data_IF_771372538343
#
_entry.id   IF_771372538343
#
_cell.length_a   1.000
_cell.length_b   1.000
_cell.length_c   1.000
_cell.angle_alpha   90.00
_cell.angle_beta   90.00
_cell.angle_gamma   90.00
#
_symmetry.space_group_name_H-M   'P 1'
#
loop_
_entity.id
_entity.type
_entity.pdbx_description
1 polymer ?
#
# COMPACT_ATOMS: atom_id res chain seq x y z
N UNK A 1 -38.33 5.10 -63.21
CA UNK A 1 -38.39 6.40 -63.40
C UNK A 1 -36.79 7.61 -63.80
N UNK A 2 -35.72 6.88 -63.71
CA UNK A 2 -34.92 7.43 -64.54
C UNK A 2 -35.18 7.76 -66.60
N UNK A 3 -35.83 6.63 -66.93
CA UNK A 3 -36.43 6.80 -67.97
C UNK A 3 -37.50 7.75 -68.23
N UNK A 4 -38.27 8.24 -67.32
CA UNK A 4 -39.61 9.25 -67.28
C UNK A 4 -39.37 9.84 -66.93
N UNK A 5 -37.88 10.61 -66.48
CA UNK A 5 -37.29 11.92 -66.43
C UNK A 5 -36.53 12.63 -67.84
N UNK A 6 -35.29 11.78 -68.42
CA UNK A 6 -35.20 11.70 -70.04
C UNK A 6 -36.42 11.89 -70.84
N UNK A 7 -37.27 10.74 -70.87
CA UNK A 7 -38.38 11.55 -71.29
C UNK A 7 -38.99 12.45 -71.74
N UNK A 8 -39.37 13.43 -70.41
CA UNK A 8 -39.97 14.68 -70.16
C UNK A 8 -39.18 15.46 -70.93
N UNK A 9 -37.90 15.23 -70.39
CA UNK A 9 -36.63 16.46 -70.80
C UNK A 9 -36.57 16.65 -72.10
N UNK A 10 -36.65 15.19 -73.37
CA UNK A 10 -36.77 15.60 -74.60
C UNK A 10 -38.54 16.20 -75.24
N UNK A 11 -39.22 15.56 -74.32
CA UNK A 11 -40.32 16.10 -74.61
C UNK A 11 -40.67 18.44 -74.31
N UNK A 12 -39.63 18.27 -73.50
CA UNK A 12 -39.46 19.83 -73.42
C UNK A 12 -38.83 20.37 -74.06
N UNK A 13 -37.58 19.99 -74.52
CA UNK A 13 -36.71 20.12 -75.89
C UNK A 13 -37.50 20.13 -77.14
N UNK A 14 -38.21 19.26 -77.07
CA UNK A 14 -39.53 19.10 -78.89
C UNK A 14 -40.47 20.04 -78.87
N UNK A 15 -40.42 20.79 -77.70
CA UNK A 15 -41.57 21.92 -78.11
C UNK A 15 -40.68 22.86 -78.53
N UNK A 16 -39.57 22.93 -78.78
CA UNK A 16 -38.74 24.47 -79.07
C UNK A 16 -38.43 23.87 -80.32
N UNK A 17 -38.55 22.41 -81.35
CA UNK A 17 -38.71 22.52 -82.84
C UNK A 17 -39.02 23.39 -83.43
N UNK A 18 -38.42 23.81 -84.82
CA UNK A 18 -39.16 24.18 -85.38
C UNK A 18 -40.56 23.56 -86.47
N UNK A 19 -40.80 22.42 -85.79
CA UNK A 19 -42.02 21.23 -86.18
C UNK A 19 -43.16 22.12 -85.63
N UNK A 20 -43.33 23.05 -84.53
CA UNK A 20 -44.68 23.56 -84.16
C UNK A 20 -44.94 25.29 -84.57
N UNK A 21 -44.12 25.11 -85.57
CA UNK A 21 -43.92 26.79 -85.60
C UNK A 21 -45.50 27.09 -86.62
N UNK A 22 -46.27 26.50 -86.91
CA UNK A 22 -47.44 26.64 -87.82
C UNK A 22 -48.60 26.38 -87.01
N UNK A 23 -48.26 25.91 -85.79
CA UNK A 23 -49.92 24.79 -84.47
C UNK A 23 -50.41 25.72 -84.10
N UNK A 24 -51.60 25.79 -83.45
CA UNK A 24 -52.13 26.33 -82.32
C UNK A 24 -51.34 26.67 -81.20
N UNK A 25 -51.01 28.18 -81.12
CA UNK A 25 -50.30 28.68 -80.00
C UNK A 25 -50.84 28.44 -78.81
N UNK A 26 -52.22 28.02 -78.18
CA UNK A 26 -52.73 27.62 -77.15
C UNK A 26 -52.68 26.45 -76.87
N UNK A 27 -52.90 25.13 -77.84
CA UNK A 27 -52.44 23.85 -77.39
C UNK A 27 -50.77 23.72 -76.98
N UNK A 28 -50.01 24.38 -77.70
CA UNK A 28 -48.51 24.39 -77.66
C UNK A 28 -48.64 25.11 -76.37
N UNK A 29 -49.26 26.36 -75.57
CA UNK A 29 -48.79 26.37 -74.32
C UNK A 29 -49.29 25.50 -73.25
N UNK A 30 -50.56 24.75 -73.18
CA UNK A 30 -51.07 23.96 -72.52
C UNK A 30 -50.09 23.28 -72.31
N UNK A 31 -49.65 22.17 -73.31
CA UNK A 31 -48.79 21.12 -73.77
C UNK A 31 -47.40 20.93 -72.47
N UNK A 32 -46.56 23.08 -72.95
CA UNK A 32 -45.75 23.01 -72.10
C UNK A 32 -46.22 23.26 -70.88
N UNK A 33 -47.40 24.15 -70.45
CA UNK A 33 -47.40 23.96 -68.64
C UNK A 33 -47.85 22.87 -68.24
N UNK A 34 -48.23 21.56 -68.87
CA UNK A 34 -48.24 20.22 -68.24
C UNK A 34 -46.67 19.93 -68.07
N UNK A 35 -46.00 20.03 -68.56
CA UNK A 35 -44.48 19.80 -69.07
C UNK A 35 -43.94 20.33 -67.84
N UNK A 36 -43.81 21.18 -67.64
CA UNK A 36 -43.52 22.23 -66.53
C UNK A 36 -43.84 21.77 -64.73
N UNK A 37 -45.57 21.73 -65.31
CA UNK A 37 -45.91 21.30 -63.84
C UNK A 37 -45.36 19.96 -63.00
N UNK A 38 -45.29 18.85 -64.34
CA UNK A 38 -44.47 17.78 -64.26
C UNK A 38 -43.11 17.74 -63.45
N UNK A 39 -42.53 18.65 -64.29
CA UNK A 39 -41.06 18.69 -63.98
C UNK A 39 -40.97 19.39 -61.88
N UNK A 40 -41.87 20.30 -61.89
CA UNK A 40 -41.80 21.22 -60.57
C UNK A 40 -42.18 20.09 -60.01
N UNK A 41 -43.01 19.08 -60.11
CA UNK A 41 -43.63 18.06 -59.03
C UNK A 41 -41.97 16.93 -59.00
N UNK A 42 -41.91 16.74 -59.76
CA UNK A 42 -40.44 15.57 -60.11
C UNK A 42 -39.37 16.15 -58.99
N UNK A 43 -39.18 17.75 -59.39
CA UNK A 43 -37.92 18.47 -58.31
C UNK A 43 -38.94 18.78 -56.98
N UNK A 44 -39.96 18.95 -56.47
CA UNK A 44 -40.31 18.77 -55.45
C UNK A 44 -40.23 17.36 -54.57
N UNK A 45 -40.75 16.38 -54.64
CA UNK A 45 -40.37 15.31 -54.71
C UNK A 45 -38.59 14.64 -54.52
N UNK A 46 -37.67 15.25 -55.34
CA UNK A 46 -36.25 14.94 -55.35
C UNK A 46 -35.90 15.48 -54.21
N UNK A 47 -36.29 16.51 -53.87
CA UNK A 47 -36.00 17.76 -52.53
C UNK A 47 -36.79 16.95 -51.37
N UNK A 48 -37.78 16.37 -51.91
CA UNK A 48 -38.04 16.08 -50.15
C UNK A 48 -37.66 14.86 -49.81
N UNK A 49 -37.17 13.99 -50.81
CA UNK A 49 -36.36 12.41 -50.67
C UNK A 49 -34.78 13.26 -50.24
N UNK A 50 -34.32 14.05 -50.81
CA UNK A 50 -32.82 14.79 -50.14
C UNK A 50 -33.32 15.08 -48.55
N UNK A 51 -34.15 15.74 -48.60
CA UNK A 51 -34.37 16.16 -46.49
C UNK A 51 -34.31 14.47 -45.77
N UNK A 52 -35.17 14.15 -46.42
CA UNK A 52 -35.48 12.82 -45.89
C UNK A 52 -34.55 11.86 -45.19
N UNK A 53 -33.60 12.04 -46.70
CA UNK A 53 -32.31 11.66 -46.26
C UNK A 53 -31.95 12.07 -45.57
N UNK A 54 -31.56 13.41 -45.20
CA UNK A 54 -30.16 14.08 -44.59
C UNK A 54 -30.75 13.90 -42.99
N UNK A 55 -32.39 14.03 -43.13
CA UNK A 55 -33.04 13.47 -41.37
C UNK A 55 -32.83 12.03 -41.03
N UNK A 56 -32.74 11.35 -41.73
CA UNK A 56 -32.69 9.92 -41.11
C UNK A 56 -30.79 9.68 -41.20
N UNK A 57 -29.97 10.71 -41.78
CA UNK A 57 -28.57 10.93 -41.81
C UNK A 57 -28.54 11.35 -40.12
N UNK A 58 -28.54 12.34 -40.26
CA UNK A 58 -29.07 12.76 -38.63
C UNK A 58 -29.02 13.05 -37.70
N UNK A 59 -30.59 11.79 -37.34
CA UNK A 59 -31.09 10.68 -36.43
C UNK A 59 -29.74 9.80 -36.25
N UNK A 60 -29.33 9.10 -37.05
CA UNK A 60 -27.90 8.24 -36.80
C UNK A 60 -26.80 8.16 -36.51
N UNK A 61 -26.70 9.92 -37.03
CA UNK A 61 -25.07 10.39 -36.33
C UNK A 61 -25.87 10.66 -35.06
N UNK A 62 -26.92 11.18 -34.52
CA UNK A 62 -26.91 11.57 -33.08
C UNK A 62 -27.11 10.59 -32.26
N UNK A 63 -27.66 9.35 -32.67
CA UNK A 63 -27.62 8.09 -31.81
C UNK A 63 -25.98 7.34 -31.58
N UNK A 64 -25.57 7.13 -32.71
CA UNK A 64 -23.57 7.22 -32.31
C UNK A 64 -23.06 8.19 -31.42
N UNK A 65 -23.47 9.31 -32.06
CA UNK A 65 -22.38 10.12 -30.84
C UNK A 65 -22.84 9.91 -29.24
N UNK A 66 -23.97 9.59 -29.07
CA UNK A 66 -24.90 9.25 -27.77
C UNK A 66 -24.00 8.44 -27.09
N UNK A 67 -24.31 7.15 -27.93
CA UNK A 67 -23.45 5.57 -27.46
C UNK A 67 -21.92 6.18 -27.09
N UNK A 68 -21.39 6.58 -28.12
CA UNK A 68 -19.88 7.20 -27.95
C UNK A 68 -19.46 7.96 -26.51
N UNK A 69 -20.40 8.95 -25.92
CA UNK A 69 -20.24 9.34 -25.18
C UNK A 69 -20.41 8.67 -23.53
N UNK A 70 -21.80 8.43 -24.21
CA UNK A 70 -22.20 6.68 -22.87
C UNK A 70 -20.90 5.81 -22.42
N UNK A 71 -20.12 5.44 -23.55
CA UNK A 71 -18.96 4.49 -23.69
C UNK A 71 -17.46 5.54 -22.87
N UNK A 72 -17.46 6.69 -23.33
CA UNK A 72 -16.39 7.75 -22.72
C UNK A 72 -16.58 7.67 -21.55
N UNK A 73 -17.66 7.95 -21.04
CA UNK A 73 -18.20 7.92 -19.54
C UNK A 73 -18.00 6.00 -18.94
N UNK A 74 -18.24 5.41 -19.15
CA UNK A 74 -17.85 3.82 -18.60
C UNK A 74 -16.17 4.01 -18.83
N UNK A 75 -15.70 4.13 -19.90
CA UNK A 75 -13.98 4.27 -19.66
C UNK A 75 -13.23 4.92 -18.90
N UNK A 76 -14.12 6.05 -18.60
CA UNK A 76 -13.37 6.90 -17.36
C UNK A 76 -14.09 6.20 -15.99
N UNK A 77 -15.05 5.66 -16.03
CA UNK A 77 -15.38 5.03 -14.33
C UNK A 77 -14.32 3.85 -14.47
N UNK A 78 -14.43 2.98 -15.49
CA UNK A 78 -13.31 1.88 -15.54
C UNK A 78 -11.95 2.04 -14.96
N UNK A 79 -11.63 3.12 -15.37
CA UNK A 79 -10.31 3.72 -15.14
C UNK A 79 -10.16 4.44 -13.77
N UNK A 80 -11.17 4.77 -13.09
CA UNK A 80 -11.31 5.31 -11.85
C UNK A 80 -11.26 4.28 -10.72
N UNK A 81 -11.78 3.15 -11.13
CA UNK A 81 -12.03 2.01 -10.39
C UNK A 81 -10.85 1.25 -10.46
N UNK A 82 -9.90 1.22 -11.64
CA UNK A 82 -8.44 0.62 -11.84
C UNK A 82 -8.05 0.97 -10.40
N UNK A 83 -7.69 2.53 -10.56
CA UNK A 83 -6.49 3.29 -9.90
C UNK A 83 -6.85 3.19 -8.38
N UNK A 84 -8.69 3.19 -8.02
CA UNK A 84 -8.81 2.87 -6.69
C UNK A 84 -8.38 1.59 -6.34
N UNK A 85 -8.93 0.89 -7.15
CA UNK A 85 -8.23 -1.08 -6.87
C UNK A 85 -7.16 -1.04 -6.07
N UNK A 86 -6.14 -0.27 -7.27
CA UNK A 86 -4.40 -0.12 -7.02
C UNK A 86 -3.67 0.50 -6.18
N UNK A 87 -4.59 1.69 -5.83
CA UNK A 87 -4.60 2.47 -4.41
C UNK A 87 -4.47 1.02 -3.17
N UNK A 88 -5.88 0.35 -3.11
CA UNK A 88 -6.18 -0.07 -2.35
C UNK A 88 -5.50 -1.52 -2.42
N UNK A 89 -4.68 -2.00 -3.43
CA UNK A 89 -3.69 -3.35 -3.03
C UNK A 89 -2.38 -2.97 -2.76
N UNK A 90 -2.23 -1.63 -2.93
CA UNK A 90 -0.51 -0.93 -2.47
C UNK A 90 -0.49 -0.59 -1.07
N UNK A 91 -1.77 -1.05 -0.20
CA UNK A 91 -1.70 -0.88 1.11
C UNK A 91 -0.95 -1.91 1.80
N UNK A 92 0.62 -1.64 2.09
CA UNK A 92 1.36 -2.46 2.86
C UNK A 92 0.65 -2.82 3.94
N UNK A 93 0.27 -3.34 4.49
CA UNK A 93 0.13 -3.63 5.92
C UNK A 93 1.33 -4.22 6.72
N UNK A 94 1.64 -3.66 7.99
CA UNK A 94 3.05 -4.08 8.07
C UNK A 94 3.42 -5.26 8.56
N UNK A 95 2.30 -5.83 9.16
CA UNK A 95 2.44 -7.22 9.51
C UNK A 95 2.89 -8.15 8.42
N UNK A 96 2.91 -7.70 7.97
CA UNK A 96 3.83 -8.50 6.47
C UNK A 96 5.08 -9.37 6.75
N UNK A 97 5.60 -7.85 7.43
CA UNK A 97 6.82 -7.27 7.62
C UNK A 97 7.57 -8.23 8.78
N UNK A 98 6.68 -8.66 9.40
CA UNK A 98 6.97 -8.98 11.44
C UNK A 98 7.89 -10.45 11.39
N UNK A 99 8.77 -10.31 11.48
CA UNK A 99 9.54 -11.90 12.32
C UNK A 99 8.59 -12.84 13.21
N UNK A 100 8.16 -13.69 12.37
CA UNK A 100 6.96 -14.53 13.27
C UNK A 100 7.51 -15.65 13.42
N UNK A 101 7.62 -16.73 14.10
CA UNK A 101 7.60 -18.03 14.75
C UNK A 101 6.84 -18.94 13.42
N UNK A 102 7.51 -19.50 12.84
CA UNK A 102 7.33 -20.37 12.39
C UNK A 102 5.85 -21.15 12.64
N UNK A 103 5.17 -22.14 11.46
CA UNK A 103 4.09 -22.63 11.93
C UNK A 103 4.24 -23.76 12.82
N UNK A 104 5.25 -24.66 12.66
CA UNK A 104 5.68 -25.69 13.34
C UNK A 104 5.96 -25.39 14.90
N UNK A 105 6.80 -24.35 15.22
CA UNK A 105 6.84 -23.97 16.05
C UNK A 105 5.62 -22.97 17.10
N UNK A 106 4.69 -22.44 16.15
CA UNK A 106 3.63 -21.99 16.72
C UNK A 106 2.85 -23.40 17.51
N UNK A 107 1.84 -24.07 16.44
CA UNK A 107 1.93 -25.49 16.50
C UNK A 107 2.09 -26.16 17.89
N UNK A 108 3.39 -25.89 18.06
CA UNK A 108 3.83 -26.90 19.18
C UNK A 108 4.02 -25.62 20.41
N UNK A 109 4.12 -24.70 20.39
CA UNK A 109 4.00 -23.44 21.59
C UNK A 109 3.19 -22.57 22.39
N UNK A 110 1.63 -22.70 21.07
CA UNK A 110 1.19 -21.88 21.47
C UNK A 110 0.14 -22.74 22.06
N UNK A 111 -0.63 -21.53 23.06
CA UNK A 111 -1.86 -22.15 24.11
C UNK A 111 -2.84 -23.11 22.66
N UNK A 112 -3.23 -24.23 23.52
CA UNK A 112 -4.79 -25.29 23.08
C UNK A 112 -5.51 -24.40 22.31
N UNK A 113 -6.44 -22.98 23.14
CA UNK A 113 -7.00 -22.16 22.49
C UNK A 113 -6.69 -21.47 21.41
N UNK A 114 -5.29 -21.16 20.95
CA UNK A 114 -5.23 -20.49 20.00
C UNK A 114 -4.79 -21.71 18.97
N UNK A 115 -5.23 -22.89 19.02
CA UNK A 115 -4.76 -23.75 18.01
C UNK A 115 -5.90 -24.97 17.76
N UNK A 116 -7.48 -24.62 18.11
CA UNK A 116 -8.63 -25.14 18.00
C UNK A 116 -8.80 -25.14 16.26
N UNK A 117 -9.18 -26.76 16.13
CA UNK A 117 -8.97 -26.94 14.21
C UNK A 117 -9.63 -25.73 13.34
N UNK A 118 -10.67 -25.62 13.89
CA UNK A 118 -11.91 -23.88 13.24
C UNK A 118 -11.14 -23.00 12.61
N UNK A 119 -9.84 -22.59 13.78
CA UNK A 119 -8.95 -21.80 13.25
C UNK A 119 -7.62 -21.73 12.58
N UNK A 120 -7.17 -23.22 12.39
CA UNK A 120 -6.26 -23.57 11.46
C UNK A 120 -6.80 -23.79 10.46
N UNK A 121 -8.37 -23.50 10.08
CA UNK A 121 -9.14 -23.74 8.70
C UNK A 121 -9.08 -22.34 7.93
N UNK A 122 -9.46 -21.44 8.76
CA UNK A 122 -9.01 -20.18 8.36
C UNK A 122 -7.66 -19.18 8.04
N UNK A 123 -6.97 -18.96 7.26
CA UNK A 123 -5.93 -18.99 7.21
C UNK A 123 -5.78 -16.81 7.65
N UNK A 124 -6.77 -15.85 7.79
CA UNK A 124 -7.13 -15.04 8.04
C UNK A 124 -6.86 -15.11 9.69
N UNK A 125 -7.71 -15.96 10.26
CA UNK A 125 -7.59 -16.54 11.88
C UNK A 125 -6.27 -16.78 12.28
N UNK A 126 -5.70 -17.57 11.52
CA UNK A 126 -4.41 -18.12 11.90
C UNK A 126 -3.45 -17.25 12.09
N UNK A 127 -3.57 -16.10 11.10
CA UNK A 127 -2.45 -14.82 11.08
C UNK A 127 -2.67 -14.38 11.94
N UNK A 128 -3.80 -14.00 12.88
CA UNK A 128 -4.27 -13.25 13.81
C UNK A 128 -3.90 -13.58 15.01
N UNK A 129 -3.86 -14.79 15.20
CA UNK A 129 -3.76 -15.93 16.27
C UNK A 129 -2.10 -16.07 16.34
N UNK A 130 -1.35 -15.94 15.05
CA UNK A 130 -0.40 -16.08 15.52
C UNK A 130 0.66 -14.31 15.53
N UNK A 131 0.36 -13.44 15.35
CA UNK A 131 0.60 -12.41 16.14
C UNK A 131 0.07 -11.90 17.21
N UNK A 132 -0.77 -12.44 17.79
CA UNK A 132 -1.52 -12.12 19.18
C UNK A 132 -0.20 -13.11 19.78
N UNK A 133 0.25 -14.85 19.52
CA UNK A 133 0.76 -15.17 20.21
C UNK A 133 2.25 -14.58 20.06
N UNK A 134 2.57 -14.17 19.17
CA UNK A 134 4.38 -13.66 18.75
C UNK A 134 3.82 -12.13 19.75
N UNK A 135 2.94 -11.42 19.89
CA UNK A 135 2.71 -10.16 20.93
C UNK A 135 3.06 -10.84 22.25
N UNK A 136 2.76 -11.67 22.73
CA UNK A 136 2.40 -12.18 24.21
C UNK A 136 3.49 -12.09 24.50
N UNK A 137 4.47 -13.67 23.65
CA UNK A 137 5.65 -13.79 24.26
C UNK A 137 6.75 -12.59 24.10
N UNK A 138 6.65 -11.46 22.79
CA UNK A 138 7.41 -10.37 23.23
C UNK A 138 6.97 -9.63 24.75
N UNK A 139 6.21 -9.20 24.77
CA UNK A 139 5.89 -9.05 25.76
C UNK A 139 6.39 -9.67 27.08
N UNK A 140 6.21 -10.78 27.36
CA UNK A 140 6.52 -12.29 28.07
C UNK A 140 8.25 -12.10 28.71
N UNK A 141 9.27 -11.77 27.27
CA UNK A 141 10.42 -11.62 27.05
C UNK A 141 11.02 -10.25 27.61
N UNK A 142 10.57 -9.06 27.40
CA UNK A 142 10.76 -7.78 27.94
C UNK A 142 10.68 -7.75 29.40
N UNK A 143 9.70 -8.28 29.84
CA UNK A 143 9.17 -8.12 31.07
C UNK A 143 10.28 -8.88 31.75
N UNK A 144 10.46 -9.97 31.38
CA UNK A 144 11.60 -11.04 32.15
C UNK A 144 12.78 -10.26 31.71
N UNK A 145 13.43 -9.61 30.87
CA UNK A 145 14.44 -8.82 30.29
C UNK A 145 14.78 -7.36 31.70
N UNK A 146 13.60 -6.50 31.77
CA UNK A 146 13.77 -6.06 32.64
C UNK A 146 13.51 -6.34 34.29
N UNK A 147 13.05 -7.52 34.17
CA UNK A 147 13.60 -8.17 35.89
C UNK A 147 15.07 -8.83 35.99
N UNK A 148 15.64 -8.98 34.82
CA UNK A 148 17.09 -9.74 34.64
C UNK A 148 17.81 -7.99 35.01
N UNK A 149 17.82 -7.63 34.38
CA UNK A 149 18.71 -5.97 34.21
C UNK A 149 18.28 -5.52 35.69
N UNK A 150 17.19 -5.59 36.47
CA UNK A 150 17.03 -5.11 37.54
C UNK A 150 17.88 -6.13 38.78
N UNK A 151 17.77 -7.18 38.40
CA UNK A 151 18.43 -8.17 39.38
C UNK A 151 20.24 -8.26 38.64
N UNK A 152 20.34 -7.71 37.79
CA UNK A 152 22.05 -7.82 38.10
C UNK A 152 22.52 -6.30 38.33
N UNK A 153 21.34 -5.21 38.41
CA UNK A 153 22.27 -3.81 38.81
C UNK A 153 21.88 -3.81 40.34
N UNK A 154 21.08 -4.75 40.67
CA UNK A 154 21.15 -4.94 42.52
C UNK A 154 22.79 -5.99 42.60
N UNK A 155 22.92 -7.13 42.31
CA UNK A 155 23.88 -7.49 42.55
C UNK A 155 25.10 -6.90 41.99
N UNK A 156 25.37 -6.27 41.22
CA UNK A 156 26.67 -5.11 41.06
C UNK A 156 26.24 -4.24 42.37
N UNK A 157 25.47 -3.46 42.58
CA UNK A 157 25.78 -2.93 43.66
C UNK A 157 25.93 -2.97 45.12
N UNK A 158 25.17 -4.45 45.26
CA UNK A 158 25.82 -5.45 46.67
C UNK A 158 27.72 -5.84 46.45
N UNK A 159 27.64 -6.23 45.07
CA UNK A 159 28.96 -6.23 44.88
C UNK A 159 30.13 -5.33 45.50
N UNK A 160 30.03 -4.50 44.93
CA UNK A 160 30.32 -3.04 44.88
C UNK A 160 30.26 -2.52 46.87
N UNK A 161 29.02 -2.73 46.87
CA UNK A 161 29.31 -2.64 49.02
C UNK A 161 30.50 -3.39 49.81
N UNK A 162 29.99 -5.08 49.03
CA UNK A 162 31.16 -6.08 49.77
C UNK A 162 32.52 -6.03 49.31
N UNK A 163 32.87 -5.28 48.25
CA UNK A 163 34.11 -4.85 47.94
C UNK A 163 34.80 -3.82 48.83
N UNK A 164 34.03 -2.75 49.19
CA UNK A 164 34.22 -1.71 49.86
C UNK A 164 34.18 -2.34 51.31
N UNK A 165 33.18 -2.69 51.39
CA UNK A 165 33.98 -3.52 53.23
C UNK A 165 35.29 -4.22 53.13
N UNK A 166 35.17 -5.17 52.45
CA UNK A 166 36.48 -6.24 52.01
C UNK A 166 37.75 -5.06 51.92
N UNK A 167 38.03 -4.56 51.51
CA UNK A 167 38.89 -3.34 51.46
C UNK A 167 39.36 -2.42 52.68
N UNK A 168 38.00 -1.60 53.66
CA UNK A 168 37.84 -1.62 55.41
C UNK A 168 38.32 -2.24 55.82
N UNK A 169 38.03 -3.54 55.88
CA UNK A 169 38.57 -4.93 56.70
C UNK A 169 39.55 -5.12 56.47
N UNK A 170 40.60 -5.30 55.12
CA UNK A 170 42.07 -5.44 54.89
C UNK A 170 42.81 -4.39 55.84
N UNK A 171 42.33 -2.90 55.55
CA UNK A 171 43.13 -1.58 56.07
C UNK A 171 42.92 -1.90 57.49
N UNK A 172 41.70 -2.56 58.14
CA UNK A 172 41.68 -2.87 59.58
C UNK A 172 42.92 -3.88 60.29
N UNK A 173 43.05 -4.63 59.04
CA UNK A 173 44.22 -6.03 59.49
C UNK A 173 45.46 -5.27 59.50
N UNK A 174 45.57 -4.49 58.40
CA UNK A 174 46.47 -4.00 58.15
C UNK A 174 47.28 -3.21 59.19
N UNK A 175 46.67 -2.40 59.80
CA UNK A 175 46.55 -1.42 61.00
C UNK A 175 46.95 -2.14 62.87
N UNK A 176 45.97 -3.59 62.45
CA UNK A 176 46.38 -4.09 63.76
C UNK A 176 47.60 -4.78 63.44
N UNK A 177 48.24 -5.54 62.34
CA UNK A 177 49.52 -6.39 61.87
C UNK A 177 50.47 -5.24 62.30
N UNK A 178 50.61 -3.99 62.04
CA UNK A 178 51.61 -3.02 62.01
C UNK A 178 51.51 -2.76 63.65
N UNK A 179 50.63 -2.14 64.77
CA UNK A 179 50.16 -2.08 65.75
C UNK A 179 50.97 -3.27 66.78
N UNK A 180 50.57 -4.50 66.09
CA UNK A 180 51.59 -5.74 66.98
C UNK A 180 52.89 -5.99 66.82
N UNK A 181 52.85 -5.59 65.50
CA UNK A 181 54.49 -5.28 65.06
C UNK A 181 55.40 -4.54 66.05
N UNK A 182 54.78 -3.04 66.23
CA UNK A 182 55.48 -2.14 67.27
C UNK A 182 55.09 -3.23 68.39
N UNK A 183 53.68 -3.39 68.96
CA UNK A 183 54.03 -3.80 70.61
C UNK A 183 55.32 -5.34 70.50
N UNK A 184 55.03 -5.98 69.91
CA UNK A 184 56.31 -7.07 69.43
C UNK A 184 57.63 -6.67 69.88
N UNK A 185 58.06 -5.26 68.81
CA UNK A 185 59.55 -4.56 69.06
C UNK A 185 59.32 -4.16 70.30
N UNK A 186 58.41 -3.52 71.19
CA UNK A 186 58.33 -3.01 72.81
C UNK A 186 58.73 -4.03 73.64
N UNK A 187 58.23 -5.28 73.54
CA UNK A 187 58.28 -5.90 74.31
C UNK A 187 59.67 -6.50 73.80
N UNK A 188 59.90 -7.12 72.83
CA UNK A 188 61.38 -7.41 72.48
C UNK A 188 62.33 -6.17 72.99
N UNK A 189 62.73 -5.06 73.20
CA UNK A 189 63.32 -4.14 73.75
C UNK A 189 63.02 -4.30 75.57
N UNK A 190 62.17 -4.61 75.74
CA UNK A 190 61.66 -4.90 77.84
C UNK A 190 62.54 -5.97 77.63
N UNK A 191 62.35 -7.02 76.80
CA UNK A 191 62.72 -8.60 77.42
C UNK A 191 64.31 -8.47 77.60
N UNK A 192 64.63 -7.72 76.82
CA UNK A 192 66.70 -7.69 75.99
C UNK A 192 67.11 -6.94 77.27
N UNK A 193 66.22 -5.29 78.22
CA UNK A 193 66.61 -5.08 79.21
C UNK A 193 66.36 -5.86 80.36
N UNK A 194 65.73 -6.99 80.50
CA UNK A 194 65.75 -7.43 81.34
C UNK A 194 66.75 -8.84 82.06
N UNK A 195 67.72 -9.05 80.44
CA UNK A 195 68.45 -9.61 80.42
C UNK A 195 69.89 -8.85 80.05
N UNK A 196 70.33 -8.06 81.04
CA UNK A 196 71.80 -7.74 80.98
C UNK A 196 72.71 -8.48 80.50
N UNK A 197 73.20 -8.30 79.23
CA UNK A 197 74.44 -8.91 78.88
C UNK A 197 75.17 -8.82 79.72
N UNK A 198 76.29 -10.37 80.47
CA UNK A 198 76.91 -10.23 81.57
C UNK A 198 77.90 -9.53 80.48
N UNK A 199 78.78 -8.90 81.09
CA UNK A 199 80.02 -8.32 80.76
C UNK A 199 80.81 -9.49 81.31
N UNK A 200 81.72 -10.08 80.78
CA UNK A 200 82.80 -10.78 80.87
C UNK A 200 83.97 -10.34 80.26
N UNK A 201 84.63 -9.11 80.42
CA UNK A 201 85.89 -9.16 80.60
C UNK A 201 86.85 -10.49 80.83
N UNK A 202 87.75 -10.73 80.27
CA UNK A 202 89.33 -11.11 80.56
C UNK A 202 90.34 -11.06 79.53
N UNK A 203 91.64 -10.91 79.96
CA UNK A 203 92.60 -10.30 79.12
C UNK A 203 93.56 -11.42 78.31
N UNK A 204 94.40 -10.76 77.12
CA UNK A 204 95.90 -11.20 77.54
C UNK A 204 96.35 -10.26 76.09
#
# INVERSE_FOLDING_TARGET
>A
MQHDSEDLLDNLRDLSSPTYLQNDTAALHIRAMVLVARLKSLYRAANAATRVKKEETAAARQEMDQSHLNLQNLLYEKRHLEREIEKCRQFASIYQDIPLYNLDDFKSLAPEELRAEDILSDDHQLMLNRLNFELAERQRLDQKKKELLHRKTELLRQSKTHSSTMDSVNAQFDLLTKTASEAQKKVSELVQSIHPQVANSTPS
#
